data_IF_141242759611
#
_entry.id   IF_141242759611
#
_cell.length_a   1.000
_cell.length_b   1.000
_cell.length_c   1.000
_cell.angle_alpha   90.00
_cell.angle_beta   90.00
_cell.angle_gamma   90.00
#
_symmetry.space_group_name_H-M   'P 1'
#
loop_
_entity.id
_entity.type
_entity.pdbx_description
1 polymer ?
#
# COMPACT_ATOMS: atom_id res chain seq x y z
N UNK A 1 3.81 3.16 -29.73
CA UNK A 1 5.24 2.71 -28.98
C UNK A 1 4.79 3.04 -27.71
N UNK A 2 5.27 1.62 -27.30
CA UNK A 2 5.04 1.30 -25.58
C UNK A 2 6.09 1.37 -25.16
N UNK A 3 6.02 2.78 -24.17
CA UNK A 3 7.40 2.56 -22.96
C UNK A 3 7.33 1.60 -21.78
N UNK A 4 8.93 0.92 -22.60
CA UNK A 4 9.40 0.53 -21.52
C UNK A 4 9.24 0.17 -19.95
N UNK A 5 8.44 -0.22 -19.08
CA UNK A 5 8.05 -0.15 -18.05
C UNK A 5 10.07 -0.44 -17.49
N UNK A 6 10.50 0.81 -17.05
CA UNK A 6 11.83 0.22 -15.73
C UNK A 6 11.36 -1.10 -15.02
N UNK A 7 12.11 -1.57 -14.90
CA UNK A 7 12.08 -2.61 -13.41
C UNK A 7 12.18 -2.07 -12.34
N UNK A 8 10.44 -1.74 -12.12
CA UNK A 8 10.59 -1.30 -10.80
C UNK A 8 11.93 -2.12 -9.33
N UNK A 9 11.53 -0.84 -8.25
CA UNK A 9 12.96 -1.11 -7.33
C UNK A 9 12.30 -2.24 -6.32
N UNK A 10 13.45 -2.98 -6.27
CA UNK A 10 12.85 -4.47 -5.71
C UNK A 10 13.27 -3.66 -4.11
N UNK A 11 13.89 -2.80 -3.81
CA UNK A 11 14.30 -2.33 -2.80
C UNK A 11 14.44 -1.23 -2.43
N UNK A 12 13.58 -0.71 -1.10
CA UNK A 12 13.32 0.67 -0.41
C UNK A 12 14.84 0.77 0.37
N UNK A 13 15.60 1.90 0.05
CA UNK A 13 16.78 2.43 0.57
C UNK A 13 15.99 3.48 1.92
N UNK A 14 16.77 3.32 3.11
CA UNK A 14 15.67 4.34 4.20
C UNK A 14 16.94 4.33 4.77
N UNK A 15 16.46 5.03 6.14
CA UNK A 15 17.74 5.09 7.45
C UNK A 15 17.68 4.18 8.29
N UNK A 16 17.65 3.28 7.76
CA UNK A 16 17.31 2.12 9.05
C UNK A 16 17.96 1.20 7.59
N UNK A 17 18.50 1.31 6.91
CA UNK A 17 19.41 0.20 5.45
C UNK A 17 18.27 -0.28 4.40
N UNK A 18 18.82 -1.04 3.89
CA UNK A 18 18.15 -1.42 2.41
C UNK A 18 17.18 -2.72 2.89
N UNK A 19 15.81 -2.48 2.46
CA UNK A 19 14.33 -2.85 2.78
C UNK A 19 14.03 -3.63 1.61
N UNK A 20 14.37 -5.18 1.05
CA UNK A 20 13.77 -5.57 0.62
C UNK A 20 12.29 -5.46 -0.03
N UNK A 21 11.80 -5.41 -1.34
CA UNK A 21 10.29 -5.45 -1.37
C UNK A 21 9.71 -7.04 -2.02
N UNK A 22 8.51 -7.00 -1.78
CA UNK A 22 7.98 -7.80 -2.79
C UNK A 22 6.60 -7.59 -3.30
N UNK A 23 5.83 -7.64 -4.22
CA UNK A 23 4.59 -7.37 -4.88
C UNK A 23 3.83 -8.34 -4.51
N UNK A 24 2.43 -7.57 -4.20
CA UNK A 24 1.34 -7.99 -3.90
C UNK A 24 0.02 -7.48 -5.46
N UNK A 25 -0.47 -8.73 -5.85
CA UNK A 25 -1.52 -8.14 -6.69
C UNK A 25 -2.88 -8.21 -6.44
N UNK A 26 -3.76 -7.57 -6.23
CA UNK A 26 -4.87 -7.15 -5.98
C UNK A 26 -5.68 -7.49 -7.38
N UNK A 27 -6.45 -8.35 -7.99
CA UNK A 27 -7.42 -8.08 -9.13
C UNK A 27 -8.91 -7.31 -7.85
N UNK A 28 -9.49 -6.38 -8.70
CA UNK A 28 -10.93 -5.60 -8.05
C UNK A 28 -11.19 -4.95 -9.45
N UNK A 29 -12.56 -6.11 -9.97
CA UNK A 29 -13.41 -6.05 -11.08
C UNK A 29 -12.18 -5.90 -12.28
N UNK A 30 -12.42 -4.71 -13.34
CA UNK A 30 -11.42 -4.94 -14.65
C UNK A 30 -10.21 -4.72 -13.90
N UNK A 31 -9.64 -4.23 -13.09
CA UNK A 31 -8.53 -3.63 -12.48
C UNK A 31 -7.75 -4.06 -12.05
N UNK A 32 -6.30 -4.41 -11.81
CA UNK A 32 -5.19 -5.01 -11.07
C UNK A 32 -4.45 -4.05 -10.28
N UNK A 33 -4.70 -4.11 -8.64
CA UNK A 33 -3.41 -3.09 -8.27
C UNK A 33 -2.36 -3.86 -7.94
N UNK A 34 -1.40 -2.86 -7.86
CA UNK A 34 0.12 -3.82 -7.44
C UNK A 34 0.53 -2.63 -6.41
N UNK A 35 0.98 -3.58 -5.26
CA UNK A 35 1.63 -3.36 -4.01
C UNK A 35 2.94 -3.97 -3.70
N UNK A 36 3.61 -2.64 -3.22
CA UNK A 36 4.90 -2.70 -2.90
C UNK A 36 4.56 -3.27 -1.25
N UNK A 37 5.86 -4.16 -0.55
CA UNK A 37 5.15 -4.14 0.43
C UNK A 37 6.88 -5.61 1.72
N UNK A 38 7.31 -4.97 2.37
CA UNK A 38 8.57 -5.82 3.16
C UNK A 38 8.00 -7.57 3.18
N UNK A 39 6.45 -7.51 3.25
CA UNK A 39 5.99 -8.80 4.08
C UNK A 39 4.50 -8.62 4.21
N UNK A 40 3.50 -9.81 3.66
CA UNK A 40 2.32 -9.96 3.82
C UNK A 40 2.04 -10.82 4.52
N UNK A 41 1.45 -10.03 5.83
CA UNK A 41 0.99 -10.88 6.64
C UNK A 41 -0.51 -11.75 6.48
N UNK A 42 -0.39 -13.10 5.84
CA UNK A 42 -1.73 -13.51 5.52
C UNK A 42 -2.09 -14.20 6.06
N UNK A 43 -1.42 -15.73 7.07
CA UNK A 43 -1.44 -16.04 8.01
C UNK A 43 -1.45 -15.41 9.61
N UNK A 44 -2.54 -16.82 10.31
CA UNK A 44 -1.99 -16.00 12.06
C UNK A 44 -0.69 -16.30 12.54
N UNK A 45 -0.03 -17.39 12.05
CA UNK A 45 1.27 -17.60 12.26
C UNK A 45 2.20 -16.35 11.42
N UNK A 46 1.92 -15.78 10.53
CA UNK A 46 2.73 -14.81 10.13
C UNK A 46 2.44 -13.60 11.29
N UNK A 47 1.25 -13.42 11.54
CA UNK A 47 0.89 -12.05 12.63
C UNK A 47 1.66 -12.50 13.68
N UNK A 48 1.61 -13.64 14.02
CA UNK A 48 2.46 -13.73 15.50
C UNK A 48 3.74 -13.98 15.68
N UNK A 49 4.38 -14.37 14.21
CA UNK A 49 5.71 -14.29 14.49
C UNK A 49 6.39 -12.69 14.19
N UNK A 50 5.49 -11.78 13.26
CA UNK A 50 5.62 -10.11 13.18
C UNK A 50 5.04 -9.61 14.54
N UNK A 51 4.30 -9.71 15.30
CA UNK A 51 4.05 -8.95 16.74
C UNK A 51 5.65 -9.71 17.97
N UNK A 52 6.16 -10.52 17.85
CA UNK A 52 7.29 -11.36 18.57
C UNK A 52 8.20 -10.77 17.88
N UNK A 53 8.56 -10.47 16.44
CA UNK A 53 9.83 -10.12 16.11
C UNK A 53 9.99 -8.80 16.82
N UNK A 54 11.43 -8.31 17.11
CA UNK A 54 12.12 -7.54 17.68
C UNK A 54 11.42 -6.23 16.64
N UNK A 55 11.45 -5.42 18.12
CA UNK A 55 10.86 -3.91 17.50
C UNK A 55 11.69 -2.88 15.81
N UNK A 56 12.82 -3.62 15.59
CA UNK A 56 13.20 -3.31 14.82
C UNK A 56 12.56 -3.23 12.91
N UNK A 57 11.97 -3.99 12.59
CA UNK A 57 11.31 -3.91 11.44
C UNK A 57 10.20 -3.08 11.20
N UNK A 58 10.16 -2.26 10.53
CA UNK A 58 9.09 -1.12 10.21
C UNK A 58 7.49 -1.66 9.95
N UNK A 59 6.98 -1.53 11.02
CA UNK A 59 5.27 -2.53 10.79
C UNK A 59 4.46 -1.96 9.75
N UNK A 60 4.52 -0.31 9.36
CA UNK A 60 3.99 0.52 8.30
C UNK A 60 4.25 -0.17 7.32
N UNK A 61 5.03 -1.33 6.76
CA UNK A 61 5.51 -1.75 5.48
C UNK A 61 5.20 -2.81 4.76
N UNK A 62 4.36 -3.64 6.43
CA UNK A 62 3.96 -4.70 5.89
C UNK A 62 2.54 -4.28 5.00
N UNK A 63 1.93 -5.52 4.50
CA UNK A 63 0.65 -5.61 3.75
C UNK A 63 -0.13 -6.25 4.99
N UNK A 64 -0.80 -5.78 5.70
CA UNK A 64 -2.28 -6.56 6.30
C UNK A 64 -3.63 -6.69 5.41
N UNK A 65 -3.93 -8.13 6.15
CA UNK A 65 -5.53 -8.59 6.07
C UNK A 65 -6.01 -7.51 6.14
N UNK A 66 -5.94 -6.60 7.02
CA UNK A 66 -7.23 -5.97 6.95
C UNK A 66 -7.54 -4.42 6.28
N UNK A 67 -6.53 -4.76 5.69
CA UNK A 67 -5.82 -3.24 4.21
C UNK A 67 -6.80 -4.34 3.06
N UNK A 68 -6.20 -5.05 2.89
CA UNK A 68 -6.67 -6.07 1.42
C UNK A 68 -8.29 -6.09 1.88
N UNK A 69 -8.55 -6.25 3.01
CA UNK A 69 -10.55 -6.71 2.86
C UNK A 69 -11.28 -5.26 3.12
N UNK A 70 -10.29 -4.17 3.44
CA UNK A 70 -11.20 -2.88 3.15
C UNK A 70 -10.94 -2.03 1.52
N UNK A 71 -10.30 -2.40 0.80
CA UNK A 71 -9.71 -2.33 -0.12
C UNK A 71 -10.49 -3.33 -1.09
N UNK A 72 -11.16 -4.23 -0.84
CA UNK A 72 -12.49 -5.18 -1.64
C UNK A 72 -13.51 -4.34 -1.21
N UNK A 73 -14.03 -3.78 0.18
CA UNK A 73 -14.58 -2.99 0.60
C UNK A 73 -14.89 -2.06 -0.17
N UNK A 74 -13.96 -0.92 -0.27
CA UNK A 74 -13.81 0.23 -1.23
C UNK A 74 -14.25 -0.66 -2.46
N UNK A 75 -13.60 -0.97 -3.22
CA UNK A 75 -13.84 -2.21 -4.49
C UNK A 75 -15.02 -1.79 -4.91
N UNK A 76 -16.20 -2.28 -3.91
CA UNK A 76 -17.40 -2.10 -4.13
C UNK A 76 -18.51 -1.19 -3.97
N UNK A 77 -18.23 -0.43 -3.05
CA UNK A 77 -19.00 0.87 -2.91
C UNK A 77 -19.00 2.20 -3.84
N UNK A 78 -19.51 3.13 -4.13
CA UNK A 78 -19.75 4.47 -4.40
C UNK A 78 -18.84 5.29 -3.53
N UNK A 79 -17.85 5.63 -4.00
CA UNK A 79 -16.64 6.92 -2.75
C UNK A 79 -16.54 7.98 -4.25
N UNK A 80 -17.22 7.95 -5.55
CA UNK A 80 -16.42 9.06 -6.85
C UNK A 80 -16.86 10.02 -6.18
N UNK A 81 -16.10 11.01 -5.96
CA UNK A 81 -16.42 12.85 -6.00
C UNK A 81 -16.51 13.16 -4.37
N UNK A 82 -15.86 12.01 -3.53
CA UNK A 82 -16.19 12.06 -1.82
C UNK A 82 -14.81 12.72 -1.64
N UNK A 83 -14.42 13.34 -0.56
CA UNK A 83 -13.52 13.39 0.26
C UNK A 83 -13.20 12.88 1.46
N UNK A 84 -11.66 11.46 1.44
CA UNK A 84 -11.60 9.95 2.39
C UNK A 84 -10.16 11.32 3.02
N UNK A 85 -10.25 11.08 4.31
CA UNK A 85 -8.75 11.22 5.52
C UNK A 85 -8.68 9.20 5.42
N UNK A 86 -7.37 8.62 5.51
CA UNK A 86 -6.79 7.36 6.00
C UNK A 86 -6.19 8.20 7.09
N UNK A 87 -6.53 6.93 7.50
CA UNK A 87 -5.19 7.12 9.11
C UNK A 87 -4.46 5.93 9.22
N UNK A 88 -3.26 5.80 9.52
CA UNK A 88 -2.29 4.63 9.12
C UNK A 88 -2.36 3.72 8.01
N UNK A 89 -1.66 4.72 7.10
CA UNK A 89 -1.83 4.08 5.18
C UNK A 89 -1.32 3.24 5.18
N UNK A 90 0.17 2.96 6.17
CA UNK A 90 1.06 1.81 5.50
C UNK A 90 1.70 1.58 4.06
N UNK A 91 1.42 1.15 3.60
CA UNK A 91 1.87 0.62 2.15
C UNK A 91 0.48 1.54 1.27
N UNK A 92 -0.59 1.77 1.55
CA UNK A 92 -1.54 2.75 0.69
C UNK A 92 -2.29 1.86 0.15
N UNK A 93 -2.18 0.71 0.18
CA UNK A 93 -3.52 0.19 -0.57
C UNK A 93 -4.81 0.69 -0.65
N UNK A 94 -5.85 1.02 0.47
CA UNK A 94 -7.01 1.28 0.39
C UNK A 94 -8.02 2.79 -0.04
N UNK A 95 -6.10 3.77 0.33
CA UNK A 95 -6.70 4.59 -0.34
C UNK A 95 -6.53 4.63 -1.54
N UNK A 96 -5.45 4.20 -2.12
CA UNK A 96 -5.00 3.86 -3.70
C UNK A 96 -6.45 3.57 -4.25
N UNK A 97 -6.79 2.53 -4.04
CA UNK A 97 -7.93 1.93 -4.51
C UNK A 97 -9.35 2.83 -4.49
N UNK A 98 -9.56 3.40 -3.65
CA UNK A 98 -10.62 4.76 -3.02
C UNK A 98 -10.51 5.86 -4.66
N UNK A 99 -9.10 5.98 -4.56
CA UNK A 99 -8.67 7.08 -5.05
C UNK A 99 -8.73 6.72 -7.18
N UNK A 100 -8.41 5.75 -6.96
CA UNK A 100 -8.73 5.11 -8.91
C UNK A 100 -10.14 4.70 -8.93
N UNK A 101 -11.39 4.82 -7.64
CA UNK A 101 -12.69 5.23 -8.05
C UNK A 101 -12.67 6.51 -8.32
N UNK A 102 -12.20 7.49 -8.06
CA UNK A 102 -12.49 8.73 -8.26
C UNK A 102 -12.47 9.81 -6.81
N UNK A 103 -12.67 9.37 -5.98
CA UNK A 103 -12.10 9.74 -4.52
C UNK A 103 -11.08 11.12 -4.46
N UNK A 104 -11.30 11.78 -3.71
CA UNK A 104 -9.74 12.78 -3.24
C UNK A 104 -9.61 12.26 -1.96
N UNK A 105 -8.06 12.16 -1.65
CA UNK A 105 -7.28 10.85 -0.48
C UNK A 105 -6.80 11.77 0.10
N UNK A 106 -6.47 11.78 1.29
CA UNK A 106 -5.50 12.25 2.06
C UNK A 106 -4.92 11.07 3.12
N UNK A 107 -3.14 10.91 3.01
CA UNK A 107 -2.75 9.62 3.57
C UNK A 107 -2.76 9.67 4.68
N UNK A 108 -2.50 9.64 5.97
CA UNK A 108 -1.73 10.02 6.92
C UNK A 108 -0.65 8.68 7.70
N UNK A 109 0.15 8.90 7.96
CA UNK A 109 1.23 8.02 9.23
C UNK A 109 1.92 8.61 9.46
N UNK A 110 2.26 7.81 10.63
CA UNK A 110 3.44 8.04 11.77
C UNK A 110 4.61 8.08 11.24
N UNK A 111 4.76 6.98 10.59
CA UNK A 111 5.91 6.74 9.83
C UNK A 111 6.49 7.57 8.31
N UNK A 112 7.46 8.31 8.34
CA UNK A 112 7.66 9.25 6.84
C UNK A 112 7.60 8.24 5.87
N UNK A 113 8.90 7.04 6.41
CA UNK A 113 8.62 5.66 5.46
C UNK A 113 7.80 4.87 4.93
N UNK A 114 6.47 4.88 5.40
CA UNK A 114 5.36 4.29 4.91
C UNK A 114 4.82 5.30 4.39
N UNK A 115 4.57 7.08 4.36
CA UNK A 115 3.94 7.73 3.52
C UNK A 115 4.76 7.82 1.93
N UNK A 116 5.88 7.59 2.33
CA UNK A 116 7.03 7.27 0.95
C UNK A 116 6.65 5.85 0.33
N UNK A 117 6.25 4.97 0.80
CA UNK A 117 6.34 3.75 0.31
C UNK A 117 4.50 3.98 -0.49
N UNK A 118 3.41 4.44 0.38
CA UNK A 118 2.45 4.55 0.17
C UNK A 118 2.40 5.39 -1.69
N UNK A 119 3.24 6.55 -1.08
CA UNK A 119 3.68 7.49 -2.39
C UNK A 119 3.95 6.28 -3.91
N UNK A 120 5.20 5.83 -3.90
CA UNK A 120 5.50 4.72 -4.88
C UNK A 120 4.62 4.08 -5.28
N UNK A 121 3.53 2.98 -4.60
CA UNK A 121 2.95 2.36 -4.56
C UNK A 121 1.53 3.13 -5.37
N UNK A 122 1.17 4.38 -5.15
CA UNK A 122 0.26 5.36 -5.94
C UNK A 122 0.52 5.73 -7.33
N UNK A 123 2.01 6.12 -7.18
CA UNK A 123 2.20 6.29 -9.04
C UNK A 123 2.32 4.94 -9.58
N UNK A 124 2.56 4.22 -9.03
CA UNK A 124 2.76 2.19 -9.77
C UNK A 124 1.18 2.18 -9.98
N UNK A 125 0.00 2.86 -9.06
CA UNK A 125 -1.30 2.34 -9.45
C UNK A 125 -2.02 3.51 -10.33
N UNK A 126 -1.07 4.68 -10.83
CA UNK A 126 -1.31 5.37 -11.80
C UNK A 126 -2.75 6.71 -10.94
N UNK A 127 -2.53 6.83 -9.95
CA UNK A 127 -3.21 8.02 -8.71
C UNK A 127 -2.37 8.73 -8.10
N UNK A 128 -2.89 9.85 -7.38
CA UNK A 128 -2.26 10.78 -7.60
C UNK A 128 -2.75 10.75 -5.91
N UNK A 129 -2.58 11.03 -5.31
CA UNK A 129 -2.66 11.30 -3.48
C UNK A 129 -2.13 12.56 -2.70
N UNK A 130 -2.53 12.88 -1.93
CA UNK A 130 -2.22 14.11 -0.70
C UNK A 130 -1.67 13.07 0.34
N UNK A 131 -0.93 13.74 1.09
CA UNK A 131 -0.01 13.17 2.69
C UNK A 131 0.13 14.31 3.29
#
# INVERSE_FOLDING_TARGET
MMAASSPAPRTLSTTIGELPLQEYRLPLGDRTFTILHTGALVAHEDEHRFLTADQSQPYGLALWPASIALAHALGTRDVRGQRLLELGAGTGLPGIVAAARGASVVQTDRQEVALHLARINAERNGVTLEH
#
